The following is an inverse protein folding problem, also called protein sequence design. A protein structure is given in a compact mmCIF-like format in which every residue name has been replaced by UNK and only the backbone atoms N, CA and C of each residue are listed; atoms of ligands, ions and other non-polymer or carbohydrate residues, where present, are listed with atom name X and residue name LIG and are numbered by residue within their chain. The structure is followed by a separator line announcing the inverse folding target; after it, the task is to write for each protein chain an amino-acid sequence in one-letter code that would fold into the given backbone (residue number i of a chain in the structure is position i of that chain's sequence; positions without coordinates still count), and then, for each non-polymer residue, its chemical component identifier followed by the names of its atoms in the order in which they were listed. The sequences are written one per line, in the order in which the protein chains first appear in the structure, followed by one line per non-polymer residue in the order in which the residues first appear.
data_IF_325601031560
#
_entry.id   IF_325601031560
#
_cell.length_a   1.000
_cell.length_b   1.000
_cell.length_c   1.000
_cell.angle_alpha   90.00
_cell.angle_beta   90.00
_cell.angle_gamma   90.00
#
_symmetry.space_group_name_H-M   'P 1'
#
loop_
_entity.id
_entity.type
_entity.pdbx_description
1 polymer ?
#
# COMPACT_ATOMS: atom_id res chain seq x y z
N UNK A 1 14.19 7.26 16.20
CA UNK A 1 13.01 6.75 16.00
C UNK A 1 13.01 5.27 15.20
N UNK A 2 12.68 4.25 15.62
CA UNK A 2 12.58 3.37 15.05
C UNK A 2 11.89 3.38 13.44
N UNK A 3 12.20 3.18 12.93
CA UNK A 3 11.71 3.35 11.34
C UNK A 3 11.47 1.78 10.91
N UNK A 4 9.72 1.56 11.38
CA UNK A 4 9.22 0.42 11.11
C UNK A 4 9.42 -0.10 9.44
N UNK A 5 10.35 -0.49 8.53
CA UNK A 5 9.96 -0.85 7.58
C UNK A 5 9.97 -2.37 7.05
N UNK A 6 8.97 -2.71 6.12
CA UNK A 6 9.06 -3.86 5.90
C UNK A 6 8.76 -3.85 3.92
N UNK A 7 9.16 -4.92 3.36
CA UNK A 7 9.56 -5.28 2.15
C UNK A 7 8.09 -6.42 1.62
N UNK A 8 7.32 -5.63 0.27
CA UNK A 8 6.61 -6.40 -0.02
C UNK A 8 6.49 -6.58 -1.89
N UNK A 9 5.69 -7.19 -2.67
CA UNK A 9 6.17 -7.67 -3.77
C UNK A 9 6.28 -6.25 -4.78
N UNK A 10 5.43 -5.53 -3.91
CA UNK A 10 5.59 -3.61 -4.90
C UNK A 10 6.92 -2.85 -4.33
N UNK A 11 7.00 -3.13 -3.55
CA UNK A 11 8.51 -2.32 -2.81
C UNK A 11 8.97 -2.45 -1.25
N UNK A 12 9.26 -1.46 -0.75
CA UNK A 12 9.31 -1.30 0.32
C UNK A 12 8.09 -0.40 1.09
N UNK A 13 7.54 -0.48 2.42
CA UNK A 13 6.79 0.33 2.80
C UNK A 13 7.54 0.97 4.19
N UNK A 14 7.00 1.81 4.23
CA UNK A 14 7.39 2.59 5.81
C UNK A 14 6.10 2.75 6.50
N UNK A 15 6.40 2.21 8.00
CA UNK A 15 4.82 2.25 8.91
C UNK A 15 5.35 3.19 9.98
N UNK A 16 4.18 3.35 11.01
CA UNK A 16 4.94 4.20 12.29
C UNK A 16 4.40 3.06 13.43
N UNK A 17 5.40 3.29 14.35
CA UNK A 17 4.99 2.48 15.78
C UNK A 17 4.35 3.40 16.50
N UNK A 18 2.60 3.62 16.66
CA UNK A 18 1.96 4.15 18.08
C UNK A 18 1.43 2.95 18.57
N UNK A 19 1.00 3.44 20.05
CA UNK A 19 0.50 2.94 21.40
C UNK A 19 0.73 1.08 21.33
N UNK A 20 2.15 0.62 21.08
CA UNK A 20 2.46 -0.95 20.72
C UNK A 20 2.28 -0.97 19.28
N UNK A 21 1.52 -0.43 18.51
CA UNK A 21 1.31 -1.19 17.61
C UNK A 21 1.69 -0.63 16.10
N UNK A 22 2.35 -1.63 14.96
CA UNK A 22 3.04 -1.12 13.73
C UNK A 22 1.57 -1.04 12.99
N UNK A 23 1.54 0.25 12.31
CA UNK A 23 0.42 0.42 11.44
C UNK A 23 1.02 1.14 9.81
N UNK A 24 0.69 0.86 8.87
CA UNK A 24 0.77 0.66 7.76
C UNK A 24 -0.61 1.56 6.98
N UNK A 25 -0.53 2.53 6.01
CA UNK A 25 -1.78 3.13 5.86
C UNK A 25 -1.63 3.40 4.51
N UNK A 26 -2.74 3.50 3.69
CA UNK A 26 -2.73 4.00 2.48
C UNK A 26 -1.93 3.11 1.30
N UNK A 27 -1.68 2.02 1.58
CA UNK A 27 -1.15 0.99 0.39
C UNK A 27 -2.26 0.75 -0.47
N UNK A 28 -1.76 0.96 -2.16
CA UNK A 28 -2.24 0.66 -2.66
C UNK A 28 -2.10 -1.28 -3.18
N UNK A 29 -3.58 -1.57 -3.03
CA UNK A 29 -3.31 -3.22 -3.60
C UNK A 29 -4.07 -3.62 -4.63
N UNK A 30 -4.33 -2.41 -5.70
CA UNK A 30 -4.64 -2.44 -7.01
C UNK A 30 -4.77 -1.32 -7.61
N UNK A 31 -4.67 -1.28 -8.79
CA UNK A 31 -4.82 0.17 -9.45
C UNK A 31 -6.08 1.21 -9.25
N UNK A 32 -5.96 2.08 -9.28
CA UNK A 32 -7.14 3.01 -9.20
C UNK A 32 -8.35 3.07 -10.11
N UNK A 33 -9.13 2.24 -9.96
CA UNK A 33 -10.79 1.86 -10.47
C UNK A 33 -11.28 3.17 -11.64
N UNK A 34 -10.73 3.98 -11.93
CA UNK A 34 -11.34 5.17 -12.41
C UNK A 34 -10.75 5.30 -14.25
N UNK A 35 -11.54 5.91 -14.88
CA UNK A 35 -11.77 6.81 -16.12
C UNK A 35 -11.99 4.93 -17.01
N UNK A 36 -10.77 4.54 -17.87
CA UNK A 36 -11.03 3.20 -18.45
C UNK A 36 -10.87 2.38 -17.83
N UNK A 37 -10.72 2.31 -16.53
CA UNK A 37 -10.79 0.92 -15.36
C UNK A 37 -12.16 1.03 -14.99
N UNK A 38 -13.29 1.53 -15.21
CA UNK A 38 -14.74 1.52 -14.23
C UNK A 38 -15.12 0.54 -14.96
N UNK A 39 -15.67 -0.50 -13.99
CA UNK A 39 -16.56 -1.65 -14.22
C UNK A 39 -15.77 -2.51 -14.51
N UNK A 40 -14.06 -2.72 -14.20
CA UNK A 40 -13.44 -3.57 -14.99
C UNK A 40 -12.82 -4.52 -13.31
N UNK A 41 -12.46 -5.95 -13.71
CA UNK A 41 -11.62 -6.20 -12.81
C UNK A 41 -10.36 -5.94 -11.89
N UNK A 42 -10.37 -5.42 -11.15
CA UNK A 42 -9.10 -5.09 -10.26
C UNK A 42 -7.74 -5.15 -11.09
N UNK A 43 -6.65 -4.77 -11.47
CA UNK A 43 -5.74 -4.81 -11.54
C UNK A 43 -4.56 -4.20 -11.02
N UNK A 44 -3.20 -5.26 -11.34
CA UNK A 44 -1.97 -5.07 -10.13
C UNK A 44 -1.94 -3.31 -9.95
N UNK A 45 -1.35 -2.61 -8.36
CA UNK A 45 -1.00 -1.64 -8.65
C UNK A 45 0.32 -1.12 -8.86
N UNK A 46 0.06 0.58 -9.25
CA UNK A 46 1.41 0.85 -9.89
C UNK A 46 2.48 1.30 -9.00
N UNK A 47 3.42 0.85 -9.68
CA UNK A 47 5.05 1.22 -9.00
C UNK A 47 5.62 2.51 -8.43
#
# INVERSE_FOLDING_TARGET
MSSTTVTVAQGALQGIEKDGIVQFRGIPYAAPPVGERRFLAPAPPES
#
